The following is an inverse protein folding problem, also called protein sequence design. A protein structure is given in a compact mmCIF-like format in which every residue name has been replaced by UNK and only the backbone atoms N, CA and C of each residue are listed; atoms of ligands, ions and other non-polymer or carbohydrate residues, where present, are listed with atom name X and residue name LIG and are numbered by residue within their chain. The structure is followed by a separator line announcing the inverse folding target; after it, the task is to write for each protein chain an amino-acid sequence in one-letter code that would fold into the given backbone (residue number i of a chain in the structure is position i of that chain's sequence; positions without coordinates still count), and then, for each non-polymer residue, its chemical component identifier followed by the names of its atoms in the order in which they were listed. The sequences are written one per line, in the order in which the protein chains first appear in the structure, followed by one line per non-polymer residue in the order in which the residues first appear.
data_IF_042227798003
#
_entry.id   IF_042227798003
#
_cell.length_a   1.000
_cell.length_b   1.000
_cell.length_c   1.000
_cell.angle_alpha   90.00
_cell.angle_beta   90.00
_cell.angle_gamma   90.00
#
_symmetry.space_group_name_H-M   'P 1'
#
loop_
_entity.id
_entity.type
_entity.pdbx_description
1 polymer ?
#
# COMPACT_ATOMS: atom_id res chain seq x y z
N UNK A 1 -9.76 -17.76 -9.50
CA UNK A 1 -9.66 -16.18 -9.39
C UNK A 1 -7.82 -16.34 -10.34
N UNK A 2 -7.66 -15.22 -10.92
CA UNK A 2 -6.32 -15.40 -11.77
C UNK A 2 -5.35 -14.85 -10.97
N UNK A 3 -4.08 -14.98 -11.03
CA UNK A 3 -2.80 -14.51 -10.41
C UNK A 3 -1.99 -14.83 -12.14
N UNK A 4 -1.53 -13.43 -11.93
CA UNK A 4 -0.54 -12.61 -12.78
C UNK A 4 0.95 -12.29 -12.46
N UNK A 5 1.80 -12.97 -13.07
CA UNK A 5 2.90 -13.12 -13.04
C UNK A 5 3.92 -11.93 -14.24
N UNK A 6 3.45 -10.58 -13.28
CA UNK A 6 4.10 -9.34 -14.65
C UNK A 6 5.19 -9.60 -14.96
N UNK A 7 5.83 -9.32 -16.26
CA UNK A 7 6.91 -8.76 -17.12
C UNK A 7 8.05 -8.08 -15.94
N UNK A 8 8.56 -7.87 -14.91
CA UNK A 8 9.01 -6.64 -13.69
C UNK A 8 10.30 -7.81 -13.32
N UNK A 9 11.09 -7.36 -13.41
CA UNK A 9 12.67 -8.10 -12.33
C UNK A 9 12.88 -7.17 -12.07
N UNK A 10 12.57 -7.25 -10.37
CA UNK A 10 12.55 -5.64 -9.72
C UNK A 10 13.77 -5.98 -8.39
N UNK A 11 14.87 -4.64 -8.46
CA UNK A 11 15.69 -4.86 -7.39
C UNK A 11 14.97 -3.88 -6.65
N UNK A 12 15.24 -4.38 -5.24
CA UNK A 12 15.21 -3.44 -4.11
C UNK A 12 16.47 -3.24 -3.86
N UNK A 13 16.30 -1.83 -3.23
CA UNK A 13 17.58 -0.75 -2.78
C UNK A 13 17.04 -0.20 -1.61
N UNK A 14 18.08 0.11 -0.58
CA UNK A 14 18.04 1.36 0.28
C UNK A 14 19.00 2.31 -0.07
N UNK A 15 18.65 3.63 0.06
CA UNK A 15 19.40 4.86 -0.20
C UNK A 15 19.44 5.49 1.10
N UNK A 16 20.70 5.37 1.64
CA UNK A 16 20.70 6.58 2.98
C UNK A 16 20.62 8.28 2.61
N UNK A 17 19.71 8.90 3.27
CA UNK A 17 19.26 10.42 3.53
C UNK A 17 20.93 11.15 3.22
N UNK A 18 21.94 10.60 3.64
CA UNK A 18 23.11 11.85 3.64
C UNK A 18 23.54 11.81 2.23
N UNK A 19 23.22 10.32 1.39
CA UNK A 19 23.40 10.37 0.02
C UNK A 19 22.58 10.91 -1.00
N UNK A 20 21.49 11.48 -0.63
CA UNK A 20 20.22 11.41 -1.09
C UNK A 20 20.53 12.22 -2.57
N UNK A 21 21.43 13.34 -2.18
CA UNK A 21 21.83 14.42 -3.70
C UNK A 21 22.57 14.07 -4.38
N UNK A 22 23.48 12.45 -4.47
CA UNK A 22 24.30 11.96 -5.36
C UNK A 22 22.95 11.65 -6.45
N UNK A 23 22.16 10.79 -5.84
CA UNK A 23 20.93 10.00 -6.55
C UNK A 23 19.64 11.05 -7.27
N UNK A 24 19.70 12.70 -6.94
CA UNK A 24 18.63 13.74 -7.30
C UNK A 24 18.67 13.47 -8.63
N UNK A 25 19.68 13.39 -9.69
CA UNK A 25 19.95 13.42 -10.93
C UNK A 25 18.99 12.30 -11.49
N UNK A 26 19.29 11.10 -11.14
CA UNK A 26 18.78 9.65 -11.73
C UNK A 26 17.84 9.62 -11.55
N UNK A 27 17.25 10.03 -9.90
CA UNK A 27 15.45 9.69 -9.32
C UNK A 27 14.70 10.87 -10.23
N UNK A 28 15.30 11.90 -10.45
CA UNK A 28 14.20 12.90 -11.14
C UNK A 28 13.82 12.19 -12.77
N UNK A 29 15.22 11.74 -13.53
CA UNK A 29 15.00 11.19 -14.06
C UNK A 29 13.88 10.11 -14.19
N UNK A 30 13.79 9.23 -13.18
CA UNK A 30 13.13 8.46 -13.15
C UNK A 30 11.84 8.96 -13.00
N UNK A 31 11.23 9.31 -12.06
CA UNK A 31 10.15 10.33 -11.71
C UNK A 31 9.39 11.05 -12.67
N UNK A 32 10.48 11.74 -13.61
CA UNK A 32 9.30 12.78 -14.39
C UNK A 32 9.79 12.93 -15.71
N UNK A 33 10.87 11.84 -16.04
CA UNK A 33 11.24 11.71 -17.88
C UNK A 33 11.08 10.68 -17.99
N UNK A 34 9.26 10.06 -18.26
CA UNK A 34 9.73 8.79 -18.63
C UNK A 34 9.93 8.12 -20.39
N UNK A 35 10.15 9.23 -21.18
CA UNK A 35 11.24 9.14 -22.38
C UNK A 35 12.29 9.16 -22.21
N UNK A 36 13.44 9.33 -21.29
CA UNK A 36 14.79 9.58 -20.97
C UNK A 36 15.30 7.89 -20.31
N UNK A 37 14.08 7.19 -20.01
CA UNK A 37 14.57 5.96 -19.46
C UNK A 37 13.65 4.46 -20.05
N UNK A 38 14.13 3.13 -19.99
CA UNK A 38 13.14 2.26 -20.33
C UNK A 38 12.77 1.93 -19.07
N UNK A 39 12.20 2.07 -17.95
CA UNK A 39 12.28 2.05 -16.14
C UNK A 39 10.61 2.27 -17.08
N UNK A 40 9.82 0.84 -16.28
CA UNK A 40 8.49 0.26 -16.53
C UNK A 40 8.02 0.57 -15.07
N UNK A 41 8.68 -0.32 -14.36
CA UNK A 41 8.93 -0.46 -12.65
C UNK A 41 9.28 0.14 -11.80
N UNK A 42 8.86 1.24 -11.16
CA UNK A 42 9.29 2.82 -10.57
C UNK A 42 8.47 2.60 -8.93
N UNK A 43 9.21 2.69 -7.79
CA UNK A 43 8.50 2.88 -6.95
C UNK A 43 9.71 3.48 -5.66
N UNK A 44 9.17 4.66 -5.03
CA UNK A 44 9.84 5.47 -4.14
C UNK A 44 9.21 5.32 -2.81
N UNK A 45 9.62 5.22 -1.52
CA UNK A 45 8.98 5.45 -0.61
C UNK A 45 9.62 5.96 0.75
N UNK A 46 9.69 7.38 0.65
CA UNK A 46 10.69 8.12 2.06
C UNK A 46 10.25 7.93 3.24
N UNK A 47 11.34 7.48 3.93
CA UNK A 47 11.22 6.66 5.70
C UNK A 47 11.97 7.18 6.16
N UNK A 48 11.94 8.23 7.79
CA UNK A 48 12.45 8.52 8.39
C UNK A 48 14.14 8.03 8.74
N UNK A 49 14.47 7.11 8.19
CA UNK A 49 15.52 6.34 8.08
C UNK A 49 16.14 6.55 6.43
N UNK A 50 15.33 6.47 5.57
CA UNK A 50 15.80 6.47 4.24
C UNK A 50 14.95 6.26 2.98
N UNK A 51 15.56 5.74 1.88
CA UNK A 51 14.83 5.89 0.86
C UNK A 51 14.68 4.46 -0.27
N UNK A 52 13.27 4.35 0.27
CA UNK A 52 13.46 2.66 0.01
C UNK A 52 13.13 2.90 -1.43
N UNK A 53 13.84 1.87 -2.95
CA UNK A 53 13.54 1.69 -4.02
C UNK A 53 13.27 0.45 -4.53
N UNK A 54 12.14 0.16 -5.07
CA UNK A 54 11.57 -0.59 -5.90
C UNK A 54 11.72 -0.39 -7.17
N UNK A 55 13.10 -0.87 -8.46
CA UNK A 55 13.03 -0.52 -9.33
C UNK A 55 13.31 -1.85 -10.51
N UNK A 56 12.71 -1.39 -11.57
CA UNK A 56 13.11 -2.90 -12.76
C UNK A 56 14.67 -2.60 -13.08
N UNK A 57 15.21 -3.64 -13.69
CA UNK A 57 16.67 -4.11 -14.64
C UNK A 57 17.06 -2.36 -15.15
N UNK A 58 16.17 -2.02 -15.98
CA UNK A 58 16.45 -1.16 -16.46
C UNK A 58 16.36 0.56 -15.97
N UNK A 59 15.73 0.75 -14.53
CA UNK A 59 15.98 1.87 -13.76
C UNK A 59 17.17 1.31 -13.13
N UNK A 60 17.04 0.15 -12.52
CA UNK A 60 18.86 0.14 -11.90
C UNK A 60 19.60 0.69 -12.01
N UNK A 61 19.82 0.33 -13.25
CA UNK A 61 20.94 0.63 -14.98
C UNK A 61 21.33 2.23 -14.75
N UNK A 62 20.44 3.06 -14.08
CA UNK A 62 20.28 4.35 -13.77
C UNK A 62 21.19 4.76 -12.85
N UNK A 63 21.32 4.11 -11.67
CA UNK A 63 21.56 4.62 -10.09
C UNK A 63 23.21 3.92 -10.20
N UNK A 64 23.96 4.73 -9.47
CA UNK A 64 25.74 4.47 -9.75
C UNK A 64 25.89 3.64 -8.28
N UNK A 65 26.70 2.93 -8.39
CA UNK A 65 26.89 1.95 -7.07
C UNK A 65 27.36 3.54 -6.28
N UNK A 66 27.70 3.35 -4.68
CA UNK A 66 28.13 4.41 -3.75
C UNK A 66 27.62 3.41 -2.15
N UNK A 67 28.48 4.25 -1.38
CA UNK A 67 28.67 3.34 0.05
C UNK A 67 26.91 3.76 0.92
N UNK A 68 26.32 4.72 0.07
CA UNK A 68 24.94 5.31 0.39
C UNK A 68 23.69 4.17 0.34
N UNK A 69 24.12 3.13 -1.25
CA UNK A 69 23.20 2.72 -1.46
C UNK A 69 23.55 0.94 -1.21
N UNK A 70 22.68 0.41 -0.03
CA UNK A 70 22.15 -0.70 -0.09
C UNK A 70 21.54 -1.62 -1.03
N UNK A 71 21.87 -2.60 -1.57
CA UNK A 71 20.88 -3.47 -2.57
C UNK A 71 21.07 -4.63 -2.25
N UNK A 72 19.83 -5.03 -2.12
CA UNK A 72 19.29 -6.45 -1.71
C UNK A 72 19.28 -7.52 -2.66
N UNK A 73 20.42 -8.68 -2.15
CA UNK A 73 20.80 -9.96 -3.15
C UNK A 73 20.25 -10.67 -4.09
N UNK A 74 18.55 -10.56 -3.80
CA UNK A 74 17.61 -11.24 -4.78
C UNK A 74 17.08 -10.18 -5.81
N UNK A 75 16.51 -10.92 -6.62
CA UNK A 75 15.89 -10.29 -8.12
C UNK A 75 14.66 -10.64 -7.32
N UNK A 76 13.62 -9.92 -8.03
CA UNK A 76 12.18 -10.35 -7.28
C UNK A 76 11.15 -10.13 -8.42
N UNK A 77 10.14 -10.70 -8.53
CA UNK A 77 9.20 -11.06 -9.62
C UNK A 77 8.03 -10.57 -9.08
N UNK A 78 6.80 -10.02 -9.39
CA UNK A 78 5.97 -8.68 -9.16
C UNK A 78 4.90 -9.99 -9.92
N UNK A 79 3.86 -10.27 -8.70
CA UNK A 79 2.41 -10.80 -9.07
C UNK A 79 1.23 -9.89 -8.52
N UNK A 80 0.17 -9.80 -9.54
CA UNK A 80 -1.27 -9.37 -8.96
C UNK A 80 -2.17 -10.09 -9.10
N UNK A 81 -2.86 -10.39 -8.34
CA UNK A 81 -4.01 -11.07 -8.38
C UNK A 81 -5.26 -10.20 -8.57
N UNK A 82 -5.77 -10.73 -10.15
CA UNK A 82 -6.98 -10.02 -10.86
C UNK A 82 -8.31 -10.67 -10.39
N UNK A 83 -9.32 -10.17 -9.48
CA UNK A 83 -10.74 -11.21 -9.67
C UNK A 83 -11.71 -10.41 -11.29
N UNK A 84 -11.90 -11.54 -11.46
CA UNK A 84 -12.64 -11.73 -12.79
C UNK A 84 -13.75 -10.48 -12.87
N UNK A 85 -14.23 -10.21 -11.95
CA UNK A 85 -15.25 -8.80 -11.62
C UNK A 85 -14.55 -7.70 -11.82
N UNK A 86 -14.73 -7.17 -13.22
CA UNK A 86 -14.20 -5.90 -13.90
C UNK A 86 -14.36 -4.62 -13.19
N UNK A 87 -14.75 -4.63 -11.93
CA UNK A 87 -15.02 -3.44 -10.59
C UNK A 87 -13.45 -3.60 -10.25
N UNK A 88 -13.07 -2.50 -10.96
CA UNK A 88 -11.53 -1.80 -9.78
C UNK A 88 -11.57 -1.88 -8.60
N UNK A 89 -12.00 -2.75 -8.00
CA UNK A 89 -11.93 -2.54 -6.37
C UNK A 89 -10.74 -3.61 -6.61
N UNK A 90 -10.00 -2.38 -5.51
CA UNK A 90 -8.58 -2.81 -5.05
C UNK A 90 -8.55 -3.41 -4.15
N UNK A 91 -8.57 -5.00 -4.36
CA UNK A 91 -8.67 -5.91 -3.54
C UNK A 91 -7.92 -5.69 -2.47
N UNK A 92 -8.24 -5.30 -1.30
CA UNK A 92 -6.96 -4.42 -0.16
C UNK A 92 -6.77 -5.78 0.53
N UNK A 93 -5.37 -5.39 0.66
CA UNK A 93 -4.57 -6.69 1.47
C UNK A 93 -4.97 -8.15 2.09
N UNK A 94 -6.08 -7.51 3.33
CA UNK A 94 -6.97 -8.28 3.47
C UNK A 94 -7.61 -9.55 2.87
N UNK A 95 -8.00 -9.63 1.84
CA UNK A 95 -8.85 -10.27 0.82
C UNK A 95 -7.28 -11.14 0.04
N UNK A 96 -6.05 -10.78 0.13
CA UNK A 96 -4.74 -11.53 -0.38
C UNK A 96 -4.51 -12.21 0.44
N UNK A 97 -4.11 -11.34 1.68
CA UNK A 97 -3.71 -11.94 3.32
C UNK A 97 -3.43 -13.89 3.32
N UNK A 98 -5.23 -13.80 2.67
CA UNK A 98 -5.44 -15.70 3.44
C UNK A 98 -5.34 -16.17 2.30
N UNK A 99 -5.39 -15.88 1.05
CA UNK A 99 -5.12 -16.91 0.07
C UNK A 99 -4.43 -16.69 -1.13
N UNK A 100 -3.00 -16.07 -0.35
CA UNK A 100 -1.95 -16.01 -0.96
C UNK A 100 -0.70 -15.77 -0.13
N UNK A 101 -0.56 -14.69 1.03
CA UNK A 101 0.22 -14.74 1.72
C UNK A 101 0.55 -15.72 2.81
N UNK A 102 -0.64 -16.06 3.29
CA UNK A 102 -0.72 -16.78 4.72
C UNK A 102 -0.23 -18.54 3.59
N UNK A 103 -0.91 -18.76 2.57
CA UNK A 103 -0.05 -20.51 2.27
C UNK A 103 1.68 -20.08 1.78
N UNK A 104 2.16 -18.65 1.17
CA UNK A 104 3.38 -18.56 0.85
C UNK A 104 4.21 -18.46 2.32
N UNK A 105 3.76 -17.79 3.01
CA UNK A 105 4.49 -18.16 4.61
C UNK A 105 4.67 -19.49 5.21
N UNK A 106 3.61 -20.26 4.80
CA UNK A 106 3.96 -21.87 5.30
C UNK A 106 4.71 -22.68 4.83
N UNK A 107 4.68 -22.05 3.20
CA UNK A 107 6.22 -22.74 2.73
C UNK A 107 7.33 -21.87 2.16
N UNK A 108 7.51 -21.00 3.54
CA UNK A 108 8.77 -20.16 3.45
C UNK A 108 9.20 -19.60 2.53
N UNK A 109 8.19 -19.16 1.71
CA UNK A 109 8.07 -18.50 0.80
C UNK A 109 8.66 -16.33 1.19
N UNK A 110 9.70 -15.78 1.40
CA UNK A 110 9.30 -14.64 1.32
C UNK A 110 8.87 -13.25 0.36
N UNK A 111 7.73 -12.37 1.10
CA UNK A 111 7.38 -11.58 0.19
C UNK A 111 7.63 -10.59 0.64
N UNK A 112 7.52 -8.73 -0.05
CA UNK A 112 7.25 -7.90 -0.08
C UNK A 112 5.98 -7.63 -0.79
N UNK A 113 5.32 -6.22 0.04
CA UNK A 113 4.28 -5.75 -0.47
C UNK A 113 4.24 -4.80 -0.67
N UNK A 114 3.47 -3.95 -2.07
CA UNK A 114 3.45 -3.09 -2.43
C UNK A 114 2.18 -2.63 -3.18
N UNK A 115 1.39 -1.95 -1.89
CA UNK A 115 -0.03 -0.92 -2.33
C UNK A 115 0.00 -0.32 -3.32
N UNK A 116 -0.44 0.36 -3.71
CA UNK A 116 -1.14 1.56 -5.05
C UNK A 116 -2.08 1.67 -5.11
N UNK A 117 -2.64 3.18 -5.43
CA UNK A 117 -4.00 3.55 -5.84
C UNK A 117 -4.42 2.58 -6.58
N UNK A 118 -4.31 2.22 -7.37
CA UNK A 118 -4.60 0.94 -8.32
C UNK A 118 -4.92 -0.42 -7.82
N UNK A 119 -3.67 -1.40 -7.51
CA UNK A 119 -3.61 -2.79 -6.97
C UNK A 119 -2.44 -2.93 -5.93
N UNK A 120 -2.78 -4.39 -5.12
CA UNK A 120 -1.80 -4.63 -4.34
C UNK A 120 -0.85 -5.75 -5.16
N UNK A 121 0.17 -5.03 -5.08
CA UNK A 121 1.12 -6.36 -5.84
C UNK A 121 2.31 -6.58 -4.40
N UNK A 122 2.70 -8.20 -5.24
CA UNK A 122 3.10 -9.12 -4.43
C UNK A 122 4.81 -9.37 -4.48
N UNK A 123 5.54 -9.43 -4.23
CA UNK A 123 7.11 -9.60 -4.73
C UNK A 123 7.33 -10.68 -4.61
N UNK A 124 7.66 -11.39 -5.10
CA UNK A 124 8.53 -13.05 -4.39
C UNK A 124 10.23 -13.05 -4.73
N UNK A 125 10.70 -13.87 -4.46
CA UNK A 125 11.92 -13.97 -4.70
C UNK A 125 11.90 -14.71 -5.96
N UNK A 126 12.92 -14.71 -7.19
CA UNK A 126 12.76 -15.09 -8.28
C UNK A 126 13.36 -16.54 -8.15
N UNK A 127 13.64 -17.14 -7.65
CA UNK A 127 14.00 -18.15 -6.89
C UNK A 127 13.57 -19.08 -6.47
N UNK A 128 12.26 -18.21 -5.99
CA UNK A 128 10.96 -19.01 -4.91
C UNK A 128 10.07 -19.35 -5.89
N UNK A 129 10.26 -19.44 -7.22
CA UNK A 129 8.69 -19.34 -8.49
C UNK A 129 8.08 -20.91 -8.62
N UNK A 130 9.04 -21.54 -8.88
CA UNK A 130 8.65 -23.00 -8.86
C UNK A 130 7.86 -23.10 -7.28
N UNK A 131 7.96 -23.07 -6.18
CA UNK A 131 7.60 -22.91 -4.96
C UNK A 131 6.10 -22.35 -5.07
N UNK A 132 6.38 -20.82 -5.43
CA UNK A 132 5.00 -20.29 -5.57
C UNK A 132 4.09 -20.71 -6.58
N UNK A 133 4.23 -21.00 -7.79
CA UNK A 133 3.30 -21.88 -8.75
C UNK A 133 2.92 -22.66 -8.47
N UNK A 134 4.08 -23.93 -7.48
CA UNK A 134 2.66 -24.89 -6.97
C UNK A 134 2.28 -24.94 -6.03
N UNK A 135 2.56 -23.76 -5.05
CA UNK A 135 1.49 -23.40 -3.69
C UNK A 135 -0.41 -22.95 -4.30
N UNK A 136 0.38 -21.95 -4.91
CA UNK A 136 -0.79 -21.00 -5.48
C UNK A 136 -2.07 -21.63 -6.70
N UNK A 137 -1.30 -22.40 -7.62
CA UNK A 137 -2.32 -23.39 -8.47
C UNK A 137 -3.37 -24.15 -8.31
N UNK A 138 -3.52 -24.39 -7.44
CA UNK A 138 -4.74 -24.94 -6.86
C UNK A 138 -5.98 -24.01 -6.50
N UNK A 139 -5.20 -22.58 -6.10
CA UNK A 139 -6.54 -21.75 -5.98
C UNK A 139 -6.80 -20.92 -6.87
N UNK A 140 -5.17 -20.50 -7.42
CA UNK A 140 -5.26 -19.42 -8.87
C UNK A 140 -5.20 -20.14 -10.20
N UNK A 141 -5.66 -19.84 -11.20
CA UNK A 141 -5.01 -19.82 -12.72
C UNK A 141 -4.15 -19.38 -12.90
N UNK A 142 -2.98 -19.47 -12.91
CA UNK A 142 -1.78 -19.01 -13.48
C UNK A 142 -1.54 -18.37 -14.37
N UNK A 143 -0.92 -17.26 -14.95
CA UNK A 143 -0.38 -16.57 -16.07
C UNK A 143 0.74 -15.70 -15.85
N UNK A 144 1.31 -15.62 -16.80
CA UNK A 144 2.85 -14.59 -17.21
C UNK A 144 2.36 -13.92 -18.35
N UNK A 145 2.98 -12.92 -17.89
CA UNK A 145 3.13 -11.63 -19.23
C UNK A 145 4.01 -12.05 -19.76
N UNK A 146 4.10 -12.08 -21.16
CA UNK A 146 4.82 -12.07 -22.12
C UNK A 146 4.03 -11.24 -23.66
N UNK A 147 4.97 -10.24 -23.51
CA UNK A 147 4.74 -9.16 -24.40
C UNK A 147 3.93 -8.65 -24.15
N UNK A 148 3.43 -8.61 -22.98
CA UNK A 148 2.16 -7.97 -22.65
C UNK A 148 1.23 -8.58 -22.09
N UNK A 149 1.16 -9.60 -23.29
CA UNK A 149 0.04 -10.99 -23.30
C UNK A 149 -0.02 -11.99 -21.92
N UNK A 150 -1.31 -11.93 -21.52
CA UNK A 150 -1.14 -13.69 -20.64
C UNK A 150 -0.93 -14.56 -21.02
N UNK A 151 -0.13 -15.47 -20.58
CA UNK A 151 0.35 -17.15 -21.38
C UNK A 151 0.02 -17.82 -20.02
N UNK A 152 -0.62 -19.11 -20.32
CA UNK A 152 -0.84 -19.99 -19.13
C UNK A 152 0.36 -20.63 -18.99
N UNK A 153 0.56 -20.56 -17.33
CA UNK A 153 1.87 -21.39 -16.89
C UNK A 153 1.49 -22.85 -16.66
N UNK A 154 1.61 -23.61 -17.68
CA UNK A 154 1.72 -25.40 -17.34
C UNK A 154 1.73 -25.45 -16.01
N UNK A 155 1.19 -26.60 -15.32
CA UNK A 155 1.32 -27.40 -14.14
C UNK A 155 2.05 -28.74 -14.37
N UNK A 156 3.20 -27.95 -14.09
CA UNK A 156 4.78 -28.48 -13.76
C UNK A 156 3.98 -30.26 -12.90
N UNK A 157 3.71 -30.98 -13.12
CA UNK A 157 3.62 -32.45 -12.76
C UNK A 157 4.86 -33.08 -12.24
N UNK A 158 6.12 -32.02 -11.38
CA UNK A 158 7.10 -32.76 -11.07
C UNK A 158 7.45 -32.77 -9.87
N UNK A 159 7.18 -33.58 -9.15
CA UNK A 159 7.87 -33.81 -7.73
C UNK A 159 9.29 -34.09 -7.88
N UNK A 160 9.68 -33.34 -6.97
CA UNK A 160 11.07 -33.29 -6.01
C UNK A 160 12.51 -32.42 -6.11
N UNK A 161 11.25 -31.50 -5.07
CA UNK A 161 12.54 -30.20 -4.50
C UNK A 161 12.23 -30.19 -3.12
N UNK A 162 12.93 -31.15 -2.35
CA UNK A 162 12.98 -31.38 -1.16
C UNK A 162 13.01 -29.48 -0.55
N UNK A 163 12.60 -28.97 0.83
CA UNK A 163 12.63 -27.96 0.94
C UNK A 163 14.40 -27.08 1.49
N UNK A 164 14.78 -26.39 0.57
CA UNK A 164 15.90 -25.33 0.87
C UNK A 164 16.04 -25.35 2.25
N UNK A 165 17.17 -25.50 2.61
CA UNK A 165 17.94 -25.07 4.26
C UNK A 165 17.14 -23.62 5.10
N UNK A 166 16.65 -23.42 5.70
CA UNK A 166 16.22 -21.86 6.19
C UNK A 166 17.45 -20.79 6.14
N UNK A 167 17.37 -19.96 5.55
CA UNK A 167 18.35 -19.24 5.66
C UNK A 167 17.54 -17.55 6.35
N UNK A 168 17.86 -17.87 7.53
CA UNK A 168 16.79 -16.59 8.26
C UNK A 168 16.72 -16.56 9.51
N UNK A 169 16.37 -16.18 10.12
CA UNK A 169 15.91 -15.94 11.54
C UNK A 169 14.66 -16.72 11.80
N UNK A 170 14.42 -17.32 12.55
CA UNK A 170 12.91 -18.14 12.94
C UNK A 170 11.72 -16.98 13.03
N UNK A 171 10.95 -17.31 12.52
CA UNK A 171 9.65 -16.43 12.58
C UNK A 171 8.72 -15.87 14.22
N UNK A 172 9.16 -14.53 14.15
CA UNK A 172 8.93 -13.55 15.84
C UNK A 172 7.77 -12.77 15.43
N UNK A 173 7.34 -12.71 16.84
CA UNK A 173 6.58 -11.10 16.77
C UNK A 173 7.15 -9.82 16.29
N UNK A 174 6.83 -9.33 15.74
CA UNK A 174 7.33 -7.92 15.59
C UNK A 174 6.52 -6.67 16.34
N UNK A 175 6.77 -6.15 16.84
CA UNK A 175 6.18 -4.92 17.41
C UNK A 175 5.40 -3.76 16.50
N UNK A 176 4.26 -3.15 17.22
CA UNK A 176 3.39 -2.39 15.85
C UNK A 176 3.38 -1.07 16.66
N UNK A 177 3.86 -0.31 15.52
CA UNK A 177 3.74 1.29 16.20
C UNK A 177 2.62 1.63 14.98
N UNK A 178 1.64 3.00 16.00
CA UNK A 178 0.89 3.55 14.90
C UNK A 178 0.98 5.01 14.87
N UNK A 179 1.39 5.73 14.05
CA UNK A 179 1.69 6.87 14.24
C UNK A 179 0.43 7.69 14.22
N UNK A 180 0.32 9.28 14.23
CA UNK A 180 -1.23 10.32 14.20
C UNK A 180 -1.33 10.34 13.12
N UNK A 181 -0.51 10.16 12.20
CA UNK A 181 -0.35 11.11 10.62
C UNK A 181 -1.91 10.52 9.69
N UNK A 182 -2.51 11.13 9.23
CA UNK A 182 -3.50 10.64 8.68
C UNK A 182 -2.84 10.64 7.18
N UNK A 183 -2.73 9.36 6.01
CA UNK A 183 -2.27 8.89 5.10
C UNK A 183 -3.47 9.54 4.18
N UNK A 184 -3.43 9.83 2.98
CA UNK A 184 -4.08 10.25 1.66
C UNK A 184 -3.36 8.62 0.55
N UNK A 185 -4.73 8.15 0.48
CA UNK A 185 -3.87 7.29 -0.52
C UNK A 185 -4.22 7.92 -2.18
N UNK A 186 -3.34 8.70 -3.27
CA UNK A 186 -3.78 9.55 -4.37
C UNK A 186 -3.62 8.69 -5.37
N UNK A 187 -4.29 9.27 -6.92
CA UNK A 187 -3.83 9.27 -7.94
C UNK A 187 -3.28 10.23 -8.66
N UNK A 188 -2.77 10.37 -9.56
CA UNK A 188 -2.36 11.75 -10.44
C UNK A 188 -2.22 11.34 -11.88
N UNK A 189 -2.89 12.06 -12.99
CA UNK A 189 -3.13 11.79 -14.35
C UNK A 189 -1.36 12.62 -14.64
N UNK A 190 -0.59 11.15 -15.68
CA UNK A 190 0.60 11.41 -15.68
C UNK A 190 0.43 13.00 -16.76
N UNK A 191 -0.53 13.58 -17.39
CA UNK A 191 -0.37 14.63 -18.01
C UNK A 191 -0.12 16.16 -17.16
N UNK A 192 -0.69 15.37 -15.65
CA UNK A 192 -0.62 17.13 -15.30
C UNK A 192 0.98 17.08 -14.11
N UNK A 193 1.85 15.84 -14.11
CA UNK A 193 2.55 15.48 -13.05
C UNK A 193 3.53 16.63 -13.13
N UNK A 194 4.02 17.31 -14.57
CA UNK A 194 4.72 18.38 -14.68
C UNK A 194 4.10 19.84 -13.57
N UNK A 195 3.22 19.89 -13.12
CA UNK A 195 2.48 21.33 -13.04
C UNK A 195 2.78 20.76 -11.36
N UNK A 196 2.95 19.62 -11.04
CA UNK A 196 3.39 19.36 -9.31
C UNK A 196 5.02 18.97 -9.14
N UNK A 197 5.65 19.31 -9.82
CA UNK A 197 6.60 18.26 -10.09
C UNK A 197 7.77 19.46 -8.84
N UNK A 198 7.63 20.58 -9.36
CA UNK A 198 8.25 21.67 -8.11
C UNK A 198 7.82 21.51 -7.07
N UNK A 199 7.03 21.18 -6.22
CA UNK A 199 6.25 20.67 -4.99
C UNK A 199 6.47 19.44 -4.49
N UNK A 200 6.32 18.34 -5.26
CA UNK A 200 6.89 17.31 -5.14
C UNK A 200 8.54 16.81 -5.15
N UNK A 201 9.31 17.93 -5.73
CA UNK A 201 11.00 17.51 -5.60
C UNK A 201 10.85 18.51 -4.57
N UNK A 202 10.48 19.23 -3.93
CA UNK A 202 10.49 19.94 -2.68
C UNK A 202 10.47 19.03 -1.44
N UNK A 203 9.27 18.18 -1.43
CA UNK A 203 9.00 17.57 -0.51
C UNK A 203 9.78 16.46 -0.31
N UNK A 204 10.18 15.73 -1.77
CA UNK A 204 11.01 14.59 -1.33
C UNK A 204 12.41 14.80 -1.28
N UNK A 205 12.98 15.98 -1.30
CA UNK A 205 14.49 16.02 -1.89
C UNK A 205 15.12 17.25 -0.98
N UNK A 206 14.37 18.30 -0.43
CA UNK A 206 14.35 19.09 0.21
C UNK A 206 13.73 19.49 1.44
N UNK A 207 12.97 18.66 1.98
CA UNK A 207 12.12 18.70 3.23
C UNK A 207 12.65 18.42 3.96
N UNK A 208 12.96 18.97 5.09
CA UNK A 208 13.18 18.34 6.59
C UNK A 208 11.96 17.03 7.28
N UNK A 209 12.90 15.97 7.16
CA UNK A 209 12.21 15.01 7.56
C UNK A 209 12.90 14.82 9.05
N UNK A 210 12.08 15.49 10.02
CA UNK A 210 12.09 15.85 11.25
C UNK A 210 12.65 14.66 11.39
N UNK A 211 13.62 14.59 12.36
CA UNK A 211 13.98 13.58 13.30
C UNK A 211 13.56 14.04 14.72
N UNK A 212 11.89 13.93 15.05
CA UNK A 212 11.61 13.70 15.81
C UNK A 212 11.65 12.26 16.48
N UNK A 213 12.87 11.88 16.54
CA UNK A 213 12.74 11.44 17.76
C UNK A 213 13.10 12.18 18.65
N UNK A 214 13.00 12.51 19.98
CA UNK A 214 12.96 13.12 20.96
C UNK A 214 14.07 11.78 21.79
N UNK A 215 14.99 12.06 22.44
CA UNK A 215 15.72 10.87 23.19
C UNK A 215 14.89 10.38 24.47
N UNK A 216 15.33 9.35 25.24
CA UNK A 216 14.56 9.03 26.34
C UNK A 216 13.47 9.94 27.05
N UNK A 217 12.61 9.52 26.98
CA UNK A 217 11.77 10.06 27.56
C UNK A 217 12.09 9.27 28.92
N UNK A 218 12.51 9.36 29.66
CA UNK A 218 12.06 8.92 31.27
C UNK A 218 10.92 8.80 32.02
N UNK A 219 10.91 7.07 31.82
CA UNK A 219 9.54 6.66 32.79
C UNK A 219 9.78 7.69 33.73
N UNK A 220 8.75 8.24 33.69
CA UNK A 220 8.66 9.01 34.98
C UNK A 220 6.85 7.93 35.15
N UNK A 221 6.57 7.16 36.60
CA UNK A 221 6.03 6.07 37.02
C UNK A 221 4.41 7.78 37.11
N UNK A 222 3.49 7.29 36.39
CA UNK A 222 2.36 8.07 36.58
C UNK A 222 2.18 7.56 38.18
N UNK A 223 1.57 8.56 38.95
CA UNK A 223 1.09 8.30 39.86
C UNK A 223 -0.27 6.94 40.40
N UNK A 224 -0.44 6.35 40.47
CA UNK A 224 -1.35 5.73 40.95
C UNK A 224 -2.22 6.53 42.14
N UNK A 225 -3.35 7.53 42.03
CA UNK A 225 -4.09 7.43 43.35
C UNK A 225 -5.15 6.19 43.56
N UNK A 226 -5.42 5.99 44.10
CA UNK A 226 -6.59 4.71 44.33
C UNK A 226 -7.92 5.44 44.45
N UNK A 227 -8.70 5.50 43.58
CA UNK A 227 -10.05 6.02 43.78
C UNK A 227 -10.75 5.30 44.50
N UNK A 228 -11.03 5.48 46.09
CA UNK A 228 -11.89 5.22 47.08
C UNK A 228 -13.55 5.20 46.29
N UNK A 229 -13.90 4.18 46.36
CA UNK A 229 -15.22 3.61 45.89
C UNK A 229 -16.17 4.48 47.37
N UNK A 230 -17.28 5.41 46.83
CA UNK A 230 -18.33 5.54 47.49
C UNK A 230 -19.23 4.87 47.71
N UNK A 231 -19.85 4.43 48.98
CA UNK A 231 -21.17 3.64 48.86
C UNK A 231 -22.69 4.54 48.63
N UNK A 232 -23.00 3.89 48.07
CA UNK A 232 -24.37 4.99 47.35
C UNK A 232 -25.00 3.94 48.65
N UNK A 233 -26.00 4.90 49.04
CA UNK A 233 -27.42 4.35 49.79
C UNK A 233 -28.53 5.15 49.43
N UNK A 234 -29.57 4.26 49.36
CA UNK A 234 -31.15 4.49 48.26
C UNK A 234 -31.68 4.96 49.26
N UNK A 235 -32.65 6.25 48.37
CA UNK A 235 -33.52 7.03 48.26
C UNK A 235 -35.08 6.41 48.38
N UNK A 236 -36.24 6.43 48.80
CA UNK A 236 -37.12 5.81 48.67
C UNK A 236 -38.36 6.40 47.62
N UNK A 237 -39.34 5.60 47.34
CA UNK A 237 -39.69 5.98 45.97
C UNK A 237 -41.23 6.81 46.64
N UNK A 238 -41.68 7.48 45.65
CA UNK A 238 -43.07 8.00 45.50
C UNK A 238 -44.15 7.53 44.34
N UNK A 239 -45.11 7.04 44.45
CA UNK A 239 -46.39 6.52 43.89
C UNK A 239 -47.66 7.81 43.53
N UNK A 240 -48.88 7.69 42.51
CA UNK A 240 -48.54 8.23 41.43
C UNK A 240 -50.26 8.50 41.18
N UNK A 241 -50.43 9.61 40.53
CA UNK A 241 -51.48 10.29 39.41
C UNK A 241 -51.51 11.11 38.79
N UNK A 242 -52.06 11.35 37.64
CA UNK A 242 -52.29 12.12 36.35
C UNK A 242 -52.93 13.15 36.43
N UNK A 243 -53.70 14.07 34.90
CA UNK A 243 -53.15 13.75 33.65
C UNK A 243 -54.02 15.70 33.46
N UNK A 244 -52.81 16.08 32.53
CA UNK A 244 -52.54 16.77 31.15
C UNK A 244 -53.71 18.25 30.83
N UNK A 245 -54.21 19.31 29.71
CA UNK A 245 -53.56 18.93 28.42
C UNK A 245 -53.54 20.97 27.69
N UNK A 246 -53.13 20.66 26.80
CA UNK A 246 -53.42 21.92 25.55
C UNK A 246 -52.31 22.51 25.41
N UNK A 247 -51.66 22.78 24.22
CA UNK A 247 -52.47 22.94 22.62
C UNK A 247 -51.46 23.76 21.94
N UNK A 248 -51.27 22.94 20.55
CA UNK A 248 -51.53 24.36 19.26
C UNK A 248 -50.65 23.46 18.30
N UNK A 249 -51.42 23.09 17.14
CA UNK A 249 -50.63 23.12 15.82
C UNK A 249 -51.13 24.31 14.54
N UNK A 250 -50.35 24.14 13.56
CA UNK A 250 -50.86 25.07 12.44
C UNK A 250 -49.77 25.52 11.91
N UNK A 251 -49.17 25.44 10.65
CA UNK A 251 -49.51 25.14 9.35
C UNK A 251 -48.28 25.25 8.18
N UNK A 252 -48.62 24.71 6.72
CA UNK A 252 -47.10 24.97 6.42
C UNK A 252 -47.13 26.19 5.07
N UNK A 253 -46.40 27.23 4.50
CA UNK A 253 -46.64 27.42 3.42
C UNK A 253 -45.17 26.44 2.26
N UNK A 254 -46.00 26.43 0.87
CA UNK A 254 -44.91 26.16 -0.20
C UNK A 254 -44.17 27.56 -0.98
N UNK A 255 -43.58 27.01 -1.61
CA UNK A 255 -42.33 27.38 -2.75
C UNK A 255 -42.55 26.21 -4.18
N UNK A 256 -43.24 26.84 -4.80
CA UNK A 256 -42.73 25.81 -6.59
C UNK A 256 -41.64 26.89 -7.09
N UNK A 257 -41.02 26.21 -7.94
CA UNK A 257 -41.39 26.67 -9.56
C UNK A 257 -41.22 26.04 -10.64
N UNK A 258 -42.17 26.00 -11.43
CA UNK A 258 -42.15 25.06 -12.72
C UNK A 258 -40.59 25.03 -14.04
N UNK A 259 -41.18 24.12 -14.57
CA UNK A 259 -40.13 23.66 -15.88
C UNK A 259 -41.67 24.63 -16.86
N UNK A 260 -40.21 24.83 -17.99
CA UNK A 260 -40.80 24.84 -19.29
C UNK A 260 -39.03 24.51 -20.42
N UNK A 261 -40.06 23.56 -21.14
CA UNK A 261 -39.40 22.83 -22.50
C UNK A 261 -38.82 24.24 -23.34
N UNK A 262 -38.07 24.00 -24.53
CA UNK A 262 -37.98 23.62 -25.67
C UNK A 262 -37.25 23.67 -26.70
N UNK A 263 -35.98 22.86 -27.12
CA UNK A 263 -34.61 22.77 -27.81
C UNK A 263 -35.39 23.81 -29.76
N UNK A 264 -34.91 24.06 -30.62
CA UNK A 264 -33.26 23.09 -31.40
C UNK A 264 -32.58 24.11 -31.91
N UNK A 265 -31.53 23.79 -32.72
CA UNK A 265 -30.58 23.74 -33.93
C UNK A 265 -29.50 24.43 -33.48
N UNK A 266 -28.25 24.83 -35.00
CA UNK A 266 -27.52 23.24 -35.60
C UNK A 266 -26.51 23.82 -35.61
N UNK A 267 -25.44 22.68 -36.73
CA UNK A 267 -24.21 22.78 -37.17
C UNK A 267 -23.30 24.46 -37.33
N UNK A 268 -21.98 23.66 -36.68
CA UNK A 268 -20.97 24.03 -37.43
C UNK A 268 -19.64 22.65 -37.12
#
# INVERSE_FOLDING_TARGET
MELHILEHRVRVLRLARPGLRLYTHPLVKLLFLPRRSRCKFFSLTETPEDYTLMVDEEGFKELPPSEFLQVAEATWLVLNVASPSGAAQAAGVTKIARSVIAPLAEHHVSVLMLSTYQTDFILVREQDLAVVTHTLAREFDIYREVGGEPVPVAREDSSNGCPRAQHGPSPTVHPVQSPQNRFCVLTLDPETLPAIATTLIDVLFYSHSASAFLGPLSCRPFPVTPRRRRAVTPAPAPSPFSPSPSSRATSPSSWTPRRRRSSPATCC
#
